data_IF_887617842826
#
_entry.id   IF_887617842826
#
_cell.length_a   1.000
_cell.length_b   1.000
_cell.length_c   1.000
_cell.angle_alpha   90.00
_cell.angle_beta   90.00
_cell.angle_gamma   90.00
#
_symmetry.space_group_name_H-M   'P 1'
#
loop_
_entity.id
_entity.type
_entity.pdbx_description
1 polymer ?
#
# COMPACT_ATOMS: atom_id res chain seq x y z
N UNK A 1 1.52 15.84 6.75
CA UNK A 1 2.65 16.45 7.57
C UNK A 1 2.72 15.59 8.89
N UNK A 2 1.98 15.08 9.56
CA UNK A 2 1.90 14.48 10.77
C UNK A 2 3.30 13.45 10.77
N UNK A 3 3.48 12.70 10.08
CA UNK A 3 4.63 12.03 10.25
C UNK A 3 5.66 12.71 10.08
N UNK A 4 5.89 13.76 9.51
CA UNK A 4 7.00 14.86 10.11
C UNK A 4 7.32 15.18 11.73
N UNK A 5 6.12 14.84 12.59
CA UNK A 5 6.20 15.26 13.70
C UNK A 5 6.33 14.30 14.82
N UNK A 6 6.86 13.31 14.47
CA UNK A 6 7.23 12.07 15.29
C UNK A 6 8.05 12.59 16.39
N UNK A 7 7.63 12.01 17.91
CA UNK A 7 9.15 12.44 18.40
C UNK A 7 10.28 11.64 18.44
N UNK A 8 10.57 10.35 17.87
CA UNK A 8 11.24 9.95 17.44
C UNK A 8 12.59 9.89 16.04
N UNK A 9 13.76 11.13 16.69
CA UNK A 9 14.05 11.81 15.63
C UNK A 9 14.96 10.49 14.58
N UNK A 10 14.95 9.36 14.93
CA UNK A 10 15.49 8.47 13.26
C UNK A 10 13.98 7.93 12.82
N UNK A 11 13.11 7.57 13.13
CA UNK A 11 11.78 7.55 12.42
C UNK A 11 11.58 8.65 11.72
N UNK A 12 11.30 9.68 12.24
CA UNK A 12 11.47 11.25 11.51
C UNK A 12 12.47 11.54 10.29
N UNK A 13 13.40 11.20 10.13
CA UNK A 13 14.97 10.78 9.79
C UNK A 13 14.24 9.78 7.89
N UNK A 14 13.75 8.32 8.61
CA UNK A 14 13.72 7.36 7.52
C UNK A 14 12.20 7.91 6.94
N UNK A 15 11.39 8.05 7.50
CA UNK A 15 10.22 8.76 6.69
C UNK A 15 10.30 10.19 6.14
N UNK A 16 11.31 10.98 6.59
CA UNK A 16 11.64 12.26 5.70
C UNK A 16 11.90 11.35 4.01
N UNK A 17 13.29 10.47 4.27
CA UNK A 17 13.77 9.99 3.20
C UNK A 17 13.22 8.92 2.35
N UNK A 18 12.54 7.70 2.75
CA UNK A 18 10.98 7.61 2.12
C UNK A 18 10.12 8.70 1.75
N UNK A 19 9.91 9.83 1.68
CA UNK A 19 8.85 10.67 1.59
C UNK A 19 9.99 11.54 0.05
N UNK A 20 11.04 11.37 -0.04
CA UNK A 20 12.30 11.59 -1.00
C UNK A 20 11.92 10.56 -2.68
N UNK A 21 11.27 9.64 -2.31
CA UNK A 21 11.28 8.50 -2.86
C UNK A 21 9.85 8.19 -3.53
N UNK A 22 8.76 9.42 -3.92
CA UNK A 22 7.69 9.06 -3.78
C UNK A 22 7.57 9.45 -5.46
N UNK A 23 6.71 8.11 -5.42
CA UNK A 23 6.26 7.99 -7.12
C UNK A 23 4.67 8.68 -7.63
N UNK A 24 4.26 8.66 -8.36
CA UNK A 24 3.61 9.34 -9.43
C UNK A 24 2.04 9.42 -8.60
N UNK A 25 1.83 8.69 -7.34
CA UNK A 25 0.87 8.61 -6.63
C UNK A 25 -0.54 8.46 -7.17
N UNK A 26 -0.45 7.37 -8.12
CA UNK A 26 -1.69 6.96 -8.92
C UNK A 26 -2.36 6.32 -8.31
N UNK A 27 -2.43 5.72 -6.93
CA UNK A 27 -3.56 5.00 -5.78
C UNK A 27 -4.06 5.80 -5.36
N UNK A 28 -3.56 6.88 -4.51
CA UNK A 28 -4.58 8.06 -3.68
C UNK A 28 -5.27 9.02 -4.94
N UNK A 29 -4.62 9.22 -6.14
CA UNK A 29 -5.25 9.81 -7.13
C UNK A 29 -6.66 8.76 -7.62
N UNK A 30 -6.55 7.60 -7.90
CA UNK A 30 -7.99 6.86 -8.03
C UNK A 30 -8.66 6.90 -7.07
N UNK A 31 -8.89 6.71 -6.10
CA UNK A 31 -9.70 6.36 -5.04
C UNK A 31 -9.78 7.90 -4.92
N UNK A 32 -9.58 9.28 -4.80
CA UNK A 32 -10.03 10.33 -5.04
C UNK A 32 -10.50 10.59 -6.63
N UNK A 33 -10.37 10.38 -7.52
CA UNK A 33 -11.18 10.00 -8.77
C UNK A 33 -12.46 9.79 -8.81
N UNK A 34 -12.37 7.71 -8.60
CA UNK A 34 -13.86 7.37 -8.29
C UNK A 34 -14.63 8.38 -7.21
N UNK A 35 -14.57 8.36 -6.02
CA UNK A 35 -14.86 9.11 -5.05
C UNK A 35 -15.67 10.23 -5.72
N UNK A 36 -14.93 11.17 -6.62
CA UNK A 36 -15.40 12.31 -7.19
C UNK A 36 -16.90 11.92 -8.64
N UNK A 37 -16.31 10.83 -9.07
CA UNK A 37 -17.31 9.94 -10.07
C UNK A 37 -18.70 9.76 -9.21
N UNK A 38 -18.62 9.21 -8.21
CA UNK A 38 -19.69 8.56 -7.67
C UNK A 38 -20.28 9.80 -6.20
N UNK A 39 -19.91 10.66 -6.00
CA UNK A 39 -19.61 12.07 -4.88
C UNK A 39 -19.31 12.37 -4.68
N UNK A 40 -19.28 13.17 -3.54
CA UNK A 40 -18.55 14.22 -3.13
C UNK A 40 -17.31 13.41 -2.14
N UNK A 41 -16.12 13.91 -2.36
CA UNK A 41 -14.97 13.39 -1.44
C UNK A 41 -15.50 13.97 0.29
N UNK A 42 -15.22 12.79 0.76
CA UNK A 42 -15.40 13.78 2.41
C UNK A 42 -14.02 13.12 3.07
N UNK A 43 -13.60 13.17 4.50
CA UNK A 43 -13.26 12.83 5.47
C UNK A 43 -12.99 11.25 5.29
N UNK A 44 -13.72 10.27 4.94
CA UNK A 44 -13.52 8.66 4.78
C UNK A 44 -12.84 8.42 3.32
N UNK A 45 -13.08 9.68 2.46
CA UNK A 45 -12.43 9.38 0.93
C UNK A 45 -10.84 9.85 1.22
N UNK A 46 -10.34 10.92 2.13
CA UNK A 46 -8.86 11.08 2.36
C UNK A 46 -8.32 9.93 3.35
N UNK A 47 -8.96 9.65 4.15
CA UNK A 47 -8.23 8.76 5.26
C UNK A 47 -8.23 6.95 4.24
N UNK A 48 -9.18 7.08 3.07
CA UNK A 48 -8.84 5.73 2.50
C UNK A 48 -7.75 5.75 1.90
N UNK A 49 -7.50 6.93 0.54
CA UNK A 49 -6.15 7.15 -0.06
C UNK A 49 -5.01 7.33 0.32
N UNK A 50 -5.18 7.43 2.17
CA UNK A 50 -4.16 7.83 2.79
C UNK A 50 -3.27 6.54 2.73
N UNK A 51 -4.48 5.65 4.18
CA UNK A 51 -4.41 4.08 3.94
C UNK A 51 -3.87 3.44 3.59
N UNK A 52 -4.42 3.59 1.46
CA UNK A 52 -3.62 2.49 0.66
C UNK A 52 -2.67 3.05 0.19
N UNK A 53 -2.17 4.59 0.45
CA UNK A 53 -0.69 4.43 0.09
C UNK A 53 0.34 4.16 0.85
N UNK A 54 0.11 4.31 2.22
CA UNK A 54 0.82 3.84 3.57
C UNK A 54 0.87 2.53 3.86
N UNK A 55 -0.51 1.69 3.30
CA UNK A 55 -0.01 -0.07 3.45
C UNK A 55 1.12 -0.36 2.34
N UNK A 56 0.78 0.50 0.82
CA UNK A 56 1.75 0.47 -0.16
C UNK A 56 3.41 0.87 -0.03
N UNK A 57 3.66 2.01 0.60
CA UNK A 57 4.93 2.04 1.13
C UNK A 57 5.37 1.26 1.54
N UNK A 58 4.91 0.42 2.86
CA UNK A 58 5.07 -0.27 3.73
C UNK A 58 5.48 -1.61 3.32
N UNK A 59 4.35 -2.13 2.04
CA UNK A 59 4.91 -3.40 1.33
C UNK A 59 5.96 -3.32 0.89
N UNK A 60 6.43 -2.14 -0.26
CA UNK A 60 7.24 -1.62 -0.85
C UNK A 60 8.43 -1.62 0.11
N UNK A 61 8.29 -1.23 1.27
CA UNK A 61 9.77 -1.42 2.20
C UNK A 61 10.21 -3.23 2.57
N UNK A 62 9.31 -3.48 2.65
CA UNK A 62 9.10 -4.95 3.34
C UNK A 62 9.91 -5.73 1.75
N UNK A 63 9.77 -5.73 0.52
CA UNK A 63 9.94 -6.25 -0.40
C UNK A 63 11.12 -5.84 -0.75
N UNK A 64 11.91 -4.46 -0.31
CA UNK A 64 13.31 -4.25 -0.56
C UNK A 64 14.03 -4.86 0.47
N UNK A 65 13.92 -5.58 1.28
CA UNK A 65 14.21 -6.62 2.06
C UNK A 65 14.26 -8.05 1.50
N UNK A 66 13.09 -8.20 1.29
CA UNK A 66 13.09 -9.56 0.73
C UNK A 66 13.56 -9.97 -0.31
N UNK A 67 13.51 -8.99 -1.48
CA UNK A 67 14.62 -8.73 -2.42
C UNK A 67 15.95 -8.50 -2.18
N UNK A 68 16.40 -8.40 -1.16
CA UNK A 68 17.72 -7.81 -1.37
C UNK A 68 18.10 -6.00 -1.71
N UNK A 69 16.96 -5.51 -1.86
CA UNK A 69 17.37 -4.57 -2.97
C UNK A 69 17.98 -3.32 -2.07
N UNK A 70 18.80 -2.48 -3.07
CA UNK A 70 19.89 -1.74 -2.66
C UNK A 70 19.52 -0.48 -3.11
N UNK A 71 18.56 -0.37 -4.38
CA UNK A 71 18.01 0.62 -4.46
C UNK A 71 16.38 0.95 -5.23
N UNK A 72 15.28 1.74 -4.67
CA UNK A 72 14.22 1.97 -4.77
C UNK A 72 13.94 3.10 -5.57
N UNK A 73 13.60 3.41 -6.82
CA UNK A 73 13.42 4.56 -7.56
C UNK A 73 14.57 5.65 -7.81
N UNK A 74 15.90 4.82 -7.63
CA UNK A 74 17.36 5.34 -8.19
C UNK A 74 17.50 6.14 -6.84
N UNK A 75 17.15 5.63 -5.60
CA UNK A 75 17.35 6.08 -4.41
C UNK A 75 18.04 4.97 -3.98
N UNK A 76 19.15 5.19 -2.69
CA UNK A 76 19.01 4.18 -1.70
C UNK A 76 18.05 3.30 -1.28
N UNK A 77 17.48 2.26 -1.00
CA UNK A 77 16.42 1.58 0.12
C UNK A 77 16.96 1.70 1.61
N UNK A 78 15.75 1.68 2.44
CA UNK A 78 15.51 1.93 3.68
C UNK A 78 17.23 0.53 4.13
N UNK A 79 16.61 -0.45 4.20
CA UNK A 79 17.63 -1.31 4.61
C UNK A 79 18.92 -1.26 4.09
N UNK A 80 19.44 -0.18 2.89
CA UNK A 80 20.87 0.22 2.23
C UNK A 80 21.15 1.06 3.47
N UNK A 81 20.73 1.70 3.34
CA UNK A 81 20.90 2.81 4.73
C UNK A 81 20.89 2.62 6.29
N UNK A 82 20.07 1.90 6.62
CA UNK A 82 19.70 1.90 8.04
C UNK A 82 19.88 0.50 8.48
N UNK A 83 19.85 -0.87 7.63
CA UNK A 83 19.52 -2.38 7.67
C UNK A 83 18.34 -2.71 7.45
N UNK A 84 18.43 -3.87 7.70
CA UNK A 84 17.02 -5.08 7.29
C UNK A 84 15.82 -4.39 8.56
N UNK A 85 16.68 -5.03 9.87
CA UNK A 85 16.04 -4.23 11.01
C UNK A 85 15.21 -3.13 11.34
N UNK A 86 15.88 -2.11 10.53
CA UNK A 86 15.50 -1.45 10.97
C UNK A 86 14.02 -0.95 9.78
N UNK A 87 14.21 -1.34 8.46
CA UNK A 87 13.22 -0.95 7.44
C UNK A 87 12.03 -2.43 7.45
N UNK A 88 12.30 -3.03 8.22
CA UNK A 88 10.94 -4.35 8.92
C UNK A 88 10.16 -3.28 9.52
N UNK A 89 10.97 -2.62 10.52
CA UNK A 89 9.91 -1.87 11.58
C UNK A 89 9.59 -0.77 11.36
N UNK A 90 9.80 -0.04 10.36
CA UNK A 90 9.38 0.89 9.56
C UNK A 90 8.37 0.56 9.03
N UNK A 91 8.24 -0.47 7.99
CA UNK A 91 7.25 -1.29 7.16
C UNK A 91 5.96 -1.50 8.19
N UNK A 92 6.27 -1.80 9.35
CA UNK A 92 5.28 -2.26 10.22
C UNK A 92 4.40 -1.03 10.78
N UNK A 93 5.60 -0.25 10.90
CA UNK A 93 4.89 1.66 11.47
C UNK A 93 3.86 1.68 10.32
N UNK A 94 4.39 2.09 9.22
CA UNK A 94 3.33 2.33 8.06
C UNK A 94 2.31 1.14 7.85
N UNK A 95 2.24 0.29 8.16
CA UNK A 95 0.87 -0.74 8.04
C UNK A 95 0.04 -0.64 8.91
N UNK A 96 0.92 -0.24 10.30
CA UNK A 96 0.18 0.16 11.35
C UNK A 96 -0.76 1.33 11.35
N UNK A 97 -0.30 2.40 10.84
CA UNK A 97 -0.41 3.60 10.06
C UNK A 97 -1.90 3.91 9.16
N UNK A 98 -1.71 2.66 8.07
CA UNK A 98 -2.70 2.74 7.36
C UNK A 98 -4.04 2.07 8.13
N UNK A 99 -4.00 1.23 8.75
CA UNK A 99 -4.44 0.86 9.95
C UNK A 99 -5.48 1.45 10.75
N UNK A 100 -4.67 2.37 11.39
CA UNK A 100 -5.12 3.41 12.14
C UNK A 100 -6.15 4.47 11.08
N UNK A 101 -5.91 4.88 10.13
CA UNK A 101 -6.59 5.75 8.70
C UNK A 101 -7.59 4.95 8.71
N UNK A 102 -7.62 3.80 8.28
CA UNK A 102 -9.35 2.47 8.28
C UNK A 102 -10.34 2.56 8.93
N UNK A 103 -9.41 3.17 10.66
CA UNK A 103 -10.64 3.13 11.68
C UNK A 103 -10.90 4.24 11.66
N UNK A 104 -10.60 5.77 10.89
CA UNK A 104 -11.65 6.75 10.86
C UNK A 104 -11.86 6.75 9.84
N UNK A 105 -11.97 5.83 8.87
CA UNK A 105 -13.18 5.28 7.81
C UNK A 105 -14.92 5.49 8.69
N UNK A 106 -15.93 5.80 7.96
CA UNK A 106 -17.51 5.59 8.55
C UNK A 106 -17.70 4.25 8.13
N UNK A 107 -17.32 4.04 6.94
CA UNK A 107 -17.88 2.60 6.21
C UNK A 107 -16.99 1.33 6.64
N UNK A 108 -17.31 0.67 7.30
CA UNK A 108 -16.33 -0.58 7.80
C UNK A 108 -15.86 -1.35 6.69
N UNK A 109 -16.98 -1.69 5.81
CA UNK A 109 -16.67 -2.52 4.24
C UNK A 109 -15.50 -1.89 3.78
N UNK A 110 -14.87 -0.54 4.03
CA UNK A 110 -13.21 0.13 3.44
C UNK A 110 -12.45 -0.11 4.33
N UNK A 111 -12.34 -0.78 5.62
CA UNK A 111 -11.83 -1.21 6.62
C UNK A 111 -11.53 -2.89 5.88
N UNK A 112 -12.48 -3.20 5.97
CA UNK A 112 -11.98 -4.79 5.46
C UNK A 112 -11.27 -5.08 4.17
N UNK A 113 -12.19 -4.13 3.40
CA UNK A 113 -11.61 -4.22 1.74
C UNK A 113 -9.96 -3.98 1.95
N UNK A 114 -9.46 -3.14 2.51
CA UNK A 114 -7.81 -2.82 2.75
C UNK A 114 -6.84 -3.89 3.65
N UNK A 115 -7.55 -3.92 4.60
CA UNK A 115 -7.13 -5.33 5.48
C UNK A 115 -7.46 -6.90 4.02
N UNK A 116 -8.29 -6.94 3.44
CA UNK A 116 -7.87 -7.72 2.96
C UNK A 116 -6.88 -7.66 1.31
N UNK A 117 -7.01 -6.83 1.21
CA UNK A 117 -5.56 -6.35 0.42
C UNK A 117 -4.49 -6.48 0.57
N UNK A 118 -4.09 -5.99 2.08
CA UNK A 118 -2.85 -6.16 2.71
C UNK A 118 -2.64 -7.92 2.56
N UNK A 119 -3.37 -8.84 3.17
CA UNK A 119 -3.30 -10.31 2.74
C UNK A 119 -2.80 -10.75 1.23
N UNK A 120 -4.09 -10.28 0.72
CA UNK A 120 -3.63 -10.88 -0.72
C UNK A 120 -2.23 -10.02 -1.68
N UNK A 121 -1.52 -8.66 -0.88
CA UNK A 121 -0.50 -8.52 -1.19
C UNK A 121 0.79 -9.44 -1.04
N UNK A 122 0.76 -9.70 0.66
CA UNK A 122 1.44 -10.72 1.20
C UNK A 122 1.34 -12.52 0.60
N UNK A 123 0.34 -12.79 0.13
CA UNK A 123 -0.29 -14.05 0.05
C UNK A 123 0.35 -14.03 -1.25
N UNK A 124 0.83 -12.67 -2.39
CA UNK A 124 0.72 -12.90 -3.88
C UNK A 124 2.60 -12.88 -3.47
N UNK A 125 3.33 -12.29 -2.60
CA UNK A 125 4.49 -11.95 -2.64
C UNK A 125 5.43 -13.41 -2.05
N UNK A 126 4.76 -14.50 -1.28
CA UNK A 126 4.72 -15.92 -0.57
C UNK A 126 4.65 -16.98 -2.06
N UNK A 127 3.81 -16.48 -2.99
CA UNK A 127 3.37 -17.33 -4.24
C UNK A 127 4.76 -16.73 -5.22
N UNK A 128 4.69 -15.85 -5.54
CA UNK A 128 6.23 -15.25 -6.46
C UNK A 128 7.23 -15.85 -5.68
N UNK A 129 7.38 -16.03 -4.16
CA UNK A 129 8.63 -16.90 -3.98
C UNK A 129 9.24 -18.22 -4.31
N UNK A 130 7.69 -19.06 -3.78
CA UNK A 130 7.65 -20.66 -4.08
C UNK A 130 7.83 -20.52 -5.01
N UNK A 131 7.40 -20.30 -6.21
CA UNK A 131 7.39 -20.95 -7.90
C UNK A 131 8.45 -19.95 -8.09
N UNK A 132 9.17 -18.97 -8.07
CA UNK A 132 10.89 -18.83 -8.19
C UNK A 132 11.73 -19.41 -7.57
N UNK A 133 11.28 -20.08 -6.32
CA UNK A 133 12.18 -21.37 -6.07
C UNK A 133 12.32 -22.22 -7.16
N UNK A 134 11.13 -22.55 -7.20
CA UNK A 134 10.69 -24.06 -7.54
C UNK A 134 11.15 -24.21 -8.89
N UNK A 135 11.45 -22.77 -9.91
CA UNK A 135 11.43 -22.84 -11.25
C UNK A 135 10.32 -23.40 -12.04
N UNK A 136 8.95 -23.19 -11.20
CA UNK A 136 7.81 -23.58 -12.07
C UNK A 136 6.89 -22.21 -12.44
N UNK A 137 7.44 -21.11 -13.37
CA UNK A 137 7.00 -19.85 -13.71
C UNK A 137 6.18 -20.44 -15.04
N UNK A 138 4.99 -20.26 -15.07
CA UNK A 138 4.16 -20.68 -16.14
C UNK A 138 3.66 -19.07 -16.45
N UNK A 139 3.04 -19.02 -17.94
CA UNK A 139 1.98 -17.59 -17.93
C UNK A 139 1.25 -17.74 -17.02
N UNK A 140 0.09 -18.53 -16.45
CA UNK A 140 -1.06 -19.00 -15.60
C UNK A 140 -0.68 -18.19 -14.40
N UNK A 141 0.99 -18.78 -13.83
CA UNK A 141 1.68 -18.07 -12.59
C UNK A 141 1.62 -16.47 -12.84
N UNK A 142 2.60 -16.49 -14.04
CA UNK A 142 2.97 -15.26 -14.12
C UNK A 142 1.68 -13.99 -13.88
N UNK A 143 0.76 -14.37 -14.49
CA UNK A 143 -0.76 -13.61 -14.74
C UNK A 143 -1.29 -13.62 -13.12
N UNK A 144 -1.51 -14.44 -12.05
CA UNK A 144 -1.75 -14.51 -11.05
C UNK A 144 -0.97 -13.72 -10.13
N UNK A 145 0.66 -13.90 -10.12
CA UNK A 145 1.49 -12.72 -9.91
C UNK A 145 1.47 -11.20 -9.77
N UNK A 146 0.94 -10.98 -10.87
CA UNK A 146 0.35 -9.59 -11.45
C UNK A 146 -0.65 -9.07 -10.47
N UNK A 147 -1.74 -10.63 -10.86
CA UNK A 147 -3.21 -9.83 -10.49
C UNK A 147 -3.00 -9.27 -8.78
N UNK A 148 -2.35 -10.65 -8.18
CA UNK A 148 -2.17 -10.18 -6.57
C UNK A 148 -1.25 -8.79 -6.18
N UNK A 149 -0.45 -8.52 -6.99
CA UNK A 149 0.88 -7.45 -6.51
C UNK A 149 0.54 -6.41 -7.29
N UNK A 150 -0.11 -6.16 -8.54
CA UNK A 150 -0.55 -5.07 -9.15
C UNK A 150 -1.93 -4.55 -8.93
N UNK A 151 -2.36 -5.70 -9.90
CA UNK A 151 -4.11 -5.28 -10.34
C UNK A 151 -4.74 -5.03 -8.93
N UNK A 152 -4.63 -6.03 -8.37
CA UNK A 152 -5.76 -5.71 -6.71
C UNK A 152 -5.41 -4.46 -6.03
N UNK A 153 -3.76 -3.83 -6.14
CA UNK A 153 -3.99 -2.43 -5.70
C UNK A 153 -4.80 -1.00 -6.59
N UNK A 154 -4.93 -1.80 -7.82
CA UNK A 154 -5.80 -0.27 -8.40
C UNK A 154 -6.94 -0.93 -8.70
N UNK A 155 -7.74 -2.13 -8.55
CA UNK A 155 -8.91 -2.11 -8.81
C UNK A 155 -9.50 -1.91 -7.03
N UNK A 156 -8.80 -2.49 -5.98
CA UNK A 156 -8.95 -1.86 -4.31
C UNK A 156 -9.25 -0.48 -4.54
N UNK A 157 -8.25 0.54 -4.80
CA UNK A 157 -7.83 1.74 -5.10
C UNK A 157 -9.65 2.75 -5.02
N UNK A 158 -9.84 2.09 -6.67
CA UNK A 158 -11.28 2.07 -7.42
C UNK A 158 -12.46 2.14 -6.48
N UNK A 159 -12.72 0.85 -6.13
CA UNK A 159 -13.16 0.17 -5.35
C UNK A 159 -13.95 1.45 -4.19
N UNK A 160 -13.00 1.20 -3.31
CA UNK A 160 -12.89 2.15 -1.76
C UNK A 160 -13.16 3.84 -2.03
N UNK A 161 -12.60 4.46 -3.14
CA UNK A 161 -13.14 5.79 -3.42
C UNK A 161 -14.62 5.69 -3.74
N UNK A 162 -14.87 4.68 -4.43
CA UNK A 162 -16.42 4.88 -4.61
C UNK A 162 -17.09 4.40 -3.54
N UNK A 163 -16.73 3.52 -2.75
CA UNK A 163 -17.32 3.31 -1.16
C UNK A 163 -17.44 4.36 -0.19
N UNK A 164 -16.53 4.87 -0.46
CA UNK A 164 -16.20 6.02 0.27
C UNK A 164 -16.94 7.14 0.32
N UNK A 165 -17.83 7.70 -0.70
CA UNK A 165 -18.80 8.39 -1.02
C UNK A 165 -20.36 7.86 -0.95
N UNK A 166 -20.22 6.78 -0.43
CA UNK A 166 -21.83 5.70 -0.59
C UNK A 166 -22.23 5.16 -1.86
N UNK A 167 -21.41 4.81 -2.80
CA UNK A 167 -21.98 4.30 -3.91
C UNK A 167 -22.24 2.78 -3.70
N UNK A 168 -23.13 2.38 -4.76
CA UNK A 168 -24.30 1.25 -4.26
C UNK A 168 -23.21 0.04 -4.91
N UNK A 169 -23.46 -0.60 -4.37
CA UNK A 169 -23.17 -2.13 -4.92
C UNK A 169 -22.61 -2.53 -6.33
N UNK A 170 -24.04 -2.06 -6.99
CA UNK A 170 -24.35 -2.26 -8.51
C UNK A 170 -22.85 -1.35 -8.81
N UNK A 171 -23.23 -0.17 -8.70
CA UNK A 171 -21.71 0.82 -9.08
C UNK A 171 -20.77 0.14 -8.70
N UNK A 172 -20.69 -0.41 -8.02
CA UNK A 172 -18.88 -0.90 -7.89
C UNK A 172 -18.51 -2.34 -8.47
N UNK A 173 -19.15 -3.08 -8.89
CA UNK A 173 -19.27 -4.30 -9.61
C UNK A 173 -19.50 -4.22 -11.40
#
# INVERSE_FOLDING_TARGET
>A
DDLAINPNPLLREIILHVNKQRGKQMRPMLVLLFGKVFGEINETTYNAALALELLHTGSLIHDDVVDDSMQRRGQASVNAIYNNKLAVLVGDYLLSMALAFTGHCEDSRVTRIIGDLGQTLADGEIFQMFYSHEQLISEEVYFEIIRKKTASLFSTSAEVGALSVGASQEDIN
#
